data_IF_009831863730
#
_entry.id   IF_009831863730
#
_cell.length_a   1.000
_cell.length_b   1.000
_cell.length_c   1.000
_cell.angle_alpha   90.00
_cell.angle_beta   90.00
_cell.angle_gamma   90.00
#
_symmetry.space_group_name_H-M   'P 1'
#
loop_
_entity.id
_entity.type
_entity.pdbx_description
1 polymer ?
#
# COMPACT_ATOMS: atom_id res chain seq x y z
N UNK A 1 17.95 65.93 -8.62
CA UNK A 1 17.41 64.87 -8.17
C UNK A 1 16.64 63.31 -8.85
N UNK A 2 17.32 62.72 -8.88
CA UNK A 2 17.02 61.16 -9.75
C UNK A 2 16.68 60.69 -8.81
N UNK A 3 15.18 60.17 -8.56
CA UNK A 3 14.43 59.45 -7.80
C UNK A 3 14.70 57.48 -8.63
N UNK A 4 15.46 57.14 -7.96
CA UNK A 4 15.84 55.94 -8.09
C UNK A 4 14.48 54.59 -8.16
N UNK A 5 13.44 54.92 -8.42
CA UNK A 5 12.34 53.60 -8.24
C UNK A 5 13.13 52.39 -8.05
N UNK A 6 12.73 51.24 -6.92
CA UNK A 6 13.53 50.28 -7.46
C UNK A 6 12.29 49.05 -7.55
N UNK A 7 12.59 48.21 -8.33
CA UNK A 7 11.77 47.37 -9.05
C UNK A 7 11.24 46.67 -7.84
N UNK A 8 10.26 46.80 -7.61
CA UNK A 8 9.15 45.67 -6.75
C UNK A 8 8.90 44.69 -7.24
N UNK A 9 10.01 43.42 -7.56
CA UNK A 9 9.83 42.30 -7.96
C UNK A 9 8.23 41.71 -6.97
N UNK A 10 7.25 42.08 -7.62
CA UNK A 10 6.34 41.20 -6.96
C UNK A 10 6.59 39.72 -7.16
N UNK A 11 6.99 39.08 -7.28
CA UNK A 11 7.05 37.55 -7.63
C UNK A 11 6.36 36.94 -6.87
N UNK A 12 4.94 36.97 -7.03
CA UNK A 12 3.32 36.29 -6.26
C UNK A 12 3.82 34.49 -6.74
N UNK A 13 4.94 34.01 -5.65
CA UNK A 13 4.71 32.57 -5.79
C UNK A 13 3.14 31.97 -6.04
N UNK A 14 3.46 31.28 -7.31
CA UNK A 14 2.34 30.61 -7.97
C UNK A 14 1.34 29.74 -6.51
N UNK A 15 0.25 29.82 -6.65
CA UNK A 15 -0.89 28.68 -5.55
C UNK A 15 -0.87 27.76 -6.40
N UNK A 16 -0.63 26.20 -5.48
CA UNK A 16 -0.48 24.99 -5.83
C UNK A 16 -1.54 24.46 -5.76
N UNK A 17 -2.55 25.16 -5.02
CA UNK A 17 -4.09 24.43 -4.47
C UNK A 17 -4.84 23.74 -6.02
N UNK A 18 -5.00 22.67 -5.49
CA UNK A 18 -5.64 21.86 -7.20
C UNK A 18 -6.16 20.97 -6.35
N UNK A 19 -8.32 20.61 -6.56
CA UNK A 19 -8.71 20.35 -6.48
C UNK A 19 -8.71 18.93 -6.74
N UNK A 20 -9.03 17.50 -5.93
CA UNK A 20 -8.68 16.36 -6.85
C UNK A 20 -7.18 15.56 -6.93
N UNK A 21 -6.19 16.45 -6.49
CA UNK A 21 -4.53 16.01 -6.60
C UNK A 21 -4.30 15.97 -5.35
N UNK A 22 -2.86 15.29 -4.66
CA UNK A 22 -2.32 14.86 -3.55
C UNK A 22 -1.20 14.91 -4.16
N UNK A 23 -0.03 15.72 -3.47
CA UNK A 23 1.15 16.07 -3.99
C UNK A 23 1.83 14.99 -2.43
N UNK A 24 3.01 14.46 -2.71
CA UNK A 24 3.57 13.04 -2.38
C UNK A 24 5.16 13.06 -1.79
N UNK A 25 5.54 13.46 -0.89
CA UNK A 25 7.19 13.43 -0.52
C UNK A 25 7.82 12.00 0.14
N UNK A 26 8.79 11.71 0.08
CA UNK A 26 8.74 10.92 0.40
C UNK A 26 10.39 11.08 1.70
N UNK A 27 10.55 10.15 2.41
CA UNK A 27 12.29 10.09 2.80
C UNK A 27 12.44 8.68 3.14
N UNK A 28 13.76 8.18 3.23
CA UNK A 28 14.49 7.35 3.58
C UNK A 28 15.31 7.73 4.81
N UNK A 29 15.67 9.03 5.45
CA UNK A 29 16.06 9.20 6.85
C UNK A 29 14.72 8.64 7.90
N UNK A 30 15.41 7.77 8.49
CA UNK A 30 14.62 7.66 9.79
C UNK A 30 14.21 8.60 10.94
N UNK A 31 12.59 8.87 10.68
CA UNK A 31 12.16 10.09 11.07
C UNK A 31 12.96 10.23 12.66
N UNK A 32 12.86 9.34 13.78
CA UNK A 32 14.06 9.86 14.87
C UNK A 32 15.36 10.68 15.02
N UNK A 33 15.78 10.86 13.38
CA UNK A 33 17.02 11.00 13.11
C UNK A 33 16.53 12.35 12.64
N UNK A 34 15.70 13.10 12.47
CA UNK A 34 15.62 14.17 11.85
C UNK A 34 15.24 15.32 13.27
N UNK A 35 15.66 16.44 13.26
CA UNK A 35 15.28 17.37 14.26
C UNK A 35 13.92 18.02 14.43
N UNK A 36 13.28 18.43 15.10
CA UNK A 36 12.15 18.68 16.14
C UNK A 36 11.73 19.88 14.82
N UNK A 37 12.83 21.02 14.59
CA UNK A 37 12.97 22.09 14.05
C UNK A 37 12.94 21.94 13.10
N UNK A 38 12.36 20.45 12.18
CA UNK A 38 12.06 20.79 10.98
C UNK A 38 10.78 20.14 10.30
N UNK A 39 9.70 20.47 11.59
CA UNK A 39 8.46 20.54 11.06
C UNK A 39 7.73 21.48 12.62
N UNK A 40 8.87 22.14 12.84
CA UNK A 40 8.06 23.03 13.69
C UNK A 40 7.84 24.13 12.80
N UNK A 41 6.85 24.72 13.17
CA UNK A 41 5.54 26.24 11.90
C UNK A 41 6.76 27.34 12.62
N UNK A 42 6.79 28.25 11.90
CA UNK A 42 7.42 29.76 11.91
C UNK A 42 6.24 30.45 11.80
N UNK A 43 6.80 31.96 12.16
CA UNK A 43 5.72 32.83 12.60
C UNK A 43 4.19 33.29 11.46
N UNK A 44 4.40 32.69 10.44
CA UNK A 44 3.72 32.04 9.38
C UNK A 44 2.81 30.81 9.41
N UNK A 45 2.82 29.73 10.66
CA UNK A 45 2.53 29.05 10.49
C UNK A 45 2.87 27.61 8.82
N UNK A 46 3.98 27.92 8.91
CA UNK A 46 4.73 27.36 7.55
C UNK A 46 5.97 26.63 8.02
N UNK A 47 5.99 25.20 7.75
CA UNK A 47 6.85 24.60 8.70
C UNK A 47 8.60 24.41 7.70
N UNK A 48 9.40 24.03 8.66
CA UNK A 48 10.74 23.77 7.85
C UNK A 48 10.88 23.62 6.69
N UNK A 49 10.41 22.10 6.50
CA UNK A 49 9.95 21.62 5.14
C UNK A 49 8.78 22.00 3.83
N UNK A 50 8.58 22.18 4.44
CA UNK A 50 7.55 23.37 3.47
C UNK A 50 8.02 24.30 2.50
N UNK A 51 8.91 24.94 3.56
CA UNK A 51 9.55 26.32 3.10
C UNK A 51 10.94 25.69 2.38
N UNK A 52 11.50 24.78 2.71
CA UNK A 52 12.63 24.24 1.64
C UNK A 52 12.17 23.79 0.16
N UNK A 53 10.33 23.69 0.29
CA UNK A 53 10.02 23.44 -1.43
C UNK A 53 9.18 24.69 -1.79
N UNK A 54 9.65 25.82 -1.02
CA UNK A 54 9.05 26.98 -1.30
C UNK A 54 7.40 27.10 -1.63
N UNK A 55 7.34 26.32 -0.46
CA UNK A 55 5.28 26.05 -0.17
C UNK A 55 5.22 27.30 0.87
N UNK A 56 4.55 28.12 0.72
CA UNK A 56 4.45 29.40 1.58
C UNK A 56 2.99 29.65 1.90
N UNK A 57 2.14 29.01 1.42
CA UNK A 57 0.58 28.35 1.84
C UNK A 57 -0.11 27.21 1.49
N UNK A 58 -0.78 26.13 2.33
CA UNK A 58 -0.98 24.93 2.46
C UNK A 58 -2.49 25.03 3.18
N UNK A 59 -3.25 24.26 3.41
CA UNK A 59 -4.36 23.74 4.26
C UNK A 59 -3.87 22.71 5.03
N UNK A 60 -3.05 22.80 6.53
CA UNK A 60 -2.85 22.12 7.37
C UNK A 60 -3.74 20.65 7.72
N UNK A 61 -5.21 21.00 7.53
CA UNK A 61 -6.13 19.86 7.62
C UNK A 61 -6.34 18.89 6.58
N UNK A 62 -5.69 19.17 5.18
CA UNK A 62 -5.48 18.37 4.15
C UNK A 62 -4.11 17.55 4.03
N UNK A 63 -3.25 18.22 5.38
CA UNK A 63 -1.84 17.45 5.33
C UNK A 63 -2.54 15.77 6.27
N UNK A 64 -1.99 14.56 5.31
CA UNK A 64 -2.10 13.64 6.18
C UNK A 64 0.11 12.88 5.84
N UNK A 65 0.31 12.79 7.26
CA UNK A 65 1.84 11.52 7.30
C UNK A 65 1.50 10.76 7.58
N UNK A 66 2.29 9.58 7.21
CA UNK A 66 2.56 8.18 7.48
C UNK A 66 3.62 7.52 7.36
N UNK A 67 4.14 6.19 8.71
CA UNK A 67 5.53 6.35 8.23
C UNK A 67 5.63 4.80 9.66
N UNK A 68 7.14 5.13 9.59
CA UNK A 68 7.69 4.20 10.88
C UNK A 68 8.63 5.19 11.64
N UNK A 69 8.60 4.86 12.84
CA UNK A 69 9.60 6.25 13.71
C UNK A 69 10.55 5.64 13.72
N UNK A 70 11.52 4.49 13.08
CA UNK A 70 12.48 4.19 13.26
C UNK A 70 12.81 3.37 12.32
N UNK A 71 13.87 3.43 10.88
CA UNK A 71 14.50 2.66 10.37
C UNK A 71 13.48 3.07 9.13
N UNK A 72 13.19 1.93 8.35
CA UNK A 72 12.35 1.88 6.91
C UNK A 72 11.40 0.75 7.17
N UNK A 73 10.19 0.95 5.81
CA UNK A 73 9.78 0.08 5.73
C UNK A 73 8.97 -0.18 4.03
N UNK A 74 8.41 -1.39 3.94
CA UNK A 74 8.15 -1.13 2.63
C UNK A 74 7.10 -0.16 2.19
N UNK A 75 7.39 0.66 0.97
CA UNK A 75 6.61 1.43 0.87
C UNK A 75 4.79 1.36 0.48
N UNK A 76 4.53 -0.24 0.20
CA UNK A 76 3.05 -0.60 0.12
C UNK A 76 2.73 -0.67 1.55
N UNK A 77 3.40 -0.77 3.29
CA UNK A 77 2.63 -1.01 3.94
C UNK A 77 2.81 0.20 4.71
N UNK A 78 3.00 1.44 4.15
CA UNK A 78 3.52 2.95 4.42
C UNK A 78 2.02 3.90 4.02
N UNK A 79 1.56 2.92 2.42
CA UNK A 79 0.70 3.65 1.98
C UNK A 79 -1.05 3.18 2.23
N UNK A 80 -0.99 1.90 2.15
CA UNK A 80 -2.12 1.13 2.24
C UNK A 80 -3.03 1.28 2.63
N UNK A 81 -2.94 2.02 4.49
CA UNK A 81 -3.93 2.71 5.53
C UNK A 81 -4.28 4.13 5.30
N UNK A 82 -3.31 4.70 4.53
CA UNK A 82 -3.43 6.07 3.69
C UNK A 82 -4.87 6.47 3.91
N UNK A 83 -5.55 7.95 3.60
CA UNK A 83 -6.59 8.30 3.31
C UNK A 83 -6.75 7.66 1.69
N UNK A 84 -7.60 7.73 1.19
CA UNK A 84 -8.17 7.29 -0.50
C UNK A 84 -7.08 6.76 -0.84
N UNK A 85 -6.41 5.73 -0.47
CA UNK A 85 -4.85 5.23 -1.19
C UNK A 85 -5.32 3.75 -2.08
N UNK A 86 -6.56 3.45 -2.36
CA UNK A 86 -6.54 2.66 -3.42
C UNK A 86 -7.15 3.30 -4.79
N UNK A 87 -7.05 5.13 -4.84
CA UNK A 87 -7.13 5.79 -6.10
C UNK A 87 -5.31 6.06 -6.34
N UNK A 88 -4.81 6.20 -5.76
CA UNK A 88 -3.36 6.97 -6.28
C UNK A 88 -2.19 6.04 -5.75
N UNK A 89 -2.39 4.97 -4.42
CA UNK A 89 -1.48 4.52 -3.54
C UNK A 89 -0.59 3.39 -4.86
N UNK A 90 -1.01 2.85 -5.32
CA UNK A 90 -0.33 2.04 -6.32
C UNK A 90 0.89 2.80 -7.74
N UNK A 91 0.51 4.27 -8.01
CA UNK A 91 1.04 4.99 -8.67
C UNK A 91 2.26 5.43 -7.77
N UNK A 92 2.03 5.60 -6.49
CA UNK A 92 3.04 5.97 -5.52
C UNK A 92 4.18 5.27 -5.56
N UNK A 93 3.64 3.75 -5.11
CA UNK A 93 4.45 2.55 -4.85
C UNK A 93 5.39 2.28 -6.37
N UNK A 94 4.82 2.19 -7.68
CA UNK A 94 5.33 2.25 -8.98
C UNK A 94 6.27 3.42 -8.98
N UNK A 95 6.11 4.57 -8.51
CA UNK A 95 7.29 6.05 -8.85
C UNK A 95 8.07 5.54 -8.07
N UNK A 96 8.01 5.49 -6.45
CA UNK A 96 8.71 5.51 -5.70
C UNK A 96 9.97 4.30 -5.81
N UNK A 97 9.32 3.24 -6.56
CA UNK A 97 10.18 2.23 -6.41
C UNK A 97 10.97 2.58 -8.02
N UNK A 98 10.43 2.85 -8.79
CA UNK A 98 11.04 3.71 -9.92
C UNK A 98 12.45 5.22 -9.69
N UNK A 99 12.07 5.35 -8.40
CA UNK A 99 13.47 6.12 -7.83
C UNK A 99 14.37 5.57 -6.49
N UNK A 100 14.26 3.75 -7.48
CA UNK A 100 15.62 2.66 -6.65
C UNK A 100 15.06 2.82 -5.43
N UNK A 101 13.79 3.23 -4.25
CA UNK A 101 13.44 3.02 -2.79
C UNK A 101 12.58 1.84 -3.16
N UNK A 102 13.12 0.88 -2.75
CA UNK A 102 11.46 0.22 -2.15
C UNK A 102 11.42 -0.07 -0.97
N UNK A 103 12.12 0.88 -0.04
CA UNK A 103 11.27 0.60 1.17
C UNK A 103 11.55 2.34 1.49
N UNK A 104 11.02 2.84 2.67
CA UNK A 104 10.70 4.41 2.51
C UNK A 104 10.26 4.29 4.47
N UNK A 105 10.81 5.61 5.31
CA UNK A 105 10.60 5.78 6.48
C UNK A 105 9.38 6.37 7.04
N UNK A 106 9.05 7.30 5.96
CA UNK A 106 8.00 7.53 6.25
C UNK A 106 7.51 8.64 5.08
N UNK A 107 6.37 9.25 4.64
CA UNK A 107 6.08 9.94 3.65
C UNK A 107 4.59 11.22 4.15
N UNK A 108 4.67 12.14 3.29
CA UNK A 108 3.84 13.68 3.40
C UNK A 108 2.65 13.14 2.70
N UNK A 109 2.00 13.21 2.68
CA UNK A 109 0.59 13.47 1.46
C UNK A 109 -0.51 15.31 1.89
N UNK A 110 0.03 15.60 0.58
CA UNK A 110 -0.75 16.91 0.65
C UNK A 110 -2.17 16.97 -0.34
N UNK A 111 -3.06 16.69 0.24
CA UNK A 111 -4.04 16.93 -0.66
C UNK A 111 -4.92 17.88 -0.72
N UNK A 112 -5.27 18.43 -2.10
CA UNK A 112 -6.24 19.25 -2.53
C UNK A 112 -5.07 20.51 -3.16
N UNK A 113 -4.02 19.50 -3.60
CA UNK A 113 -2.66 20.19 -3.77
C UNK A 113 -1.88 19.62 -4.76
N UNK A 114 -1.23 20.31 -5.82
CA UNK A 114 -0.35 20.15 -7.22
C UNK A 114 1.00 20.54 -6.71
N UNK A 115 2.22 20.08 -6.04
CA UNK A 115 3.25 20.80 -6.06
C UNK A 115 3.95 20.33 -7.58
N UNK A 116 4.87 21.90 -8.20
CA UNK A 116 5.06 22.06 -9.77
C UNK A 116 6.77 22.19 -9.59
N UNK A 117 7.05 20.99 -8.79
CA UNK A 117 8.63 21.54 -9.01
C UNK A 117 9.03 21.64 -10.41
N UNK A 118 8.66 21.80 -11.64
CA UNK A 118 9.43 22.25 -12.89
C UNK A 118 9.73 23.95 -12.67
N UNK A 119 8.09 24.68 -11.48
CA UNK A 119 8.45 25.91 -11.22
C UNK A 119 9.34 26.33 -10.23
N UNK A 120 9.42 25.42 -9.18
CA UNK A 120 9.94 25.99 -7.90
C UNK A 120 11.71 25.52 -8.72
N UNK A 121 11.88 24.64 -9.09
CA UNK A 121 13.11 23.88 -9.52
C UNK A 121 13.60 23.02 -8.03
N UNK A 122 12.72 22.75 -7.33
CA UNK A 122 13.17 21.90 -6.02
C UNK A 122 12.57 20.87 -6.04
N UNK A 123 13.50 19.78 -5.68
CA UNK A 123 12.85 17.99 -6.07
C UNK A 123 13.34 17.59 -4.56
N UNK A 124 13.68 17.95 -4.22
CA UNK A 124 14.39 17.25 -2.68
C UNK A 124 15.34 18.42 -1.76
N UNK A 125 15.71 18.17 -0.32
CA UNK A 125 15.87 18.66 0.26
C UNK A 125 16.85 17.74 1.25
N UNK A 126 17.16 18.26 2.57
CA UNK A 126 18.11 17.04 3.08
C UNK A 126 17.55 15.97 3.98
N UNK A 127 16.15 16.38 3.87
CA UNK A 127 15.43 14.73 4.69
C UNK A 127 14.18 14.09 3.54
N UNK A 128 13.69 15.28 2.67
CA UNK A 128 12.46 14.43 1.77
C UNK A 128 12.88 14.47 0.07
N UNK A 129 12.09 13.83 -0.79
CA UNK A 129 11.99 13.49 -2.10
C UNK A 129 10.88 14.15 -2.49
N UNK A 130 10.62 14.64 -3.32
CA UNK A 130 9.26 15.04 -4.06
C UNK A 130 9.50 13.91 -4.86
N UNK A 131 7.64 12.82 -4.98
CA UNK A 131 7.53 11.57 -5.51
C UNK A 131 7.01 12.09 -6.62
N UNK A 132 5.85 12.95 -6.58
CA UNK A 132 4.79 13.56 -7.29
C UNK A 132 3.50 13.92 -7.40
N UNK A 133 2.74 13.94 -8.23
CA UNK A 133 1.58 14.54 -7.78
C UNK A 133 0.31 13.41 -8.81
N UNK A 134 -0.95 13.10 -7.96
CA UNK A 134 -1.18 12.06 -8.40
C UNK A 134 -3.34 12.50 -8.18
N UNK A 135 -3.86 11.96 -9.57
CA UNK A 135 -4.97 12.15 -8.57
C UNK A 135 -5.73 11.29 -8.05
N UNK A 136 -6.81 11.52 -7.05
CA UNK A 136 -7.45 10.74 -5.90
C UNK A 136 -8.78 11.12 -6.44
N UNK A 137 -9.71 10.45 -5.51
CA UNK A 137 -11.13 10.79 -5.23
C UNK A 137 -11.74 10.44 -3.57
N UNK A 138 -12.10 11.69 -3.53
CA UNK A 138 -12.99 11.29 -1.65
C UNK A 138 -13.76 10.30 -1.61
N UNK A 139 -14.16 9.76 -2.41
CA UNK A 139 -15.13 8.17 -2.33
C UNK A 139 -14.26 7.27 -2.34
N UNK A 140 -12.91 7.02 -2.87
CA UNK A 140 -11.64 5.63 -2.83
C UNK A 140 -11.92 5.62 -1.42
N UNK A 141 -11.91 4.38 -0.48
CA UNK A 141 -11.29 3.42 0.16
C UNK A 141 -10.36 3.51 0.40
N UNK A 142 -9.20 3.00 1.35
CA UNK A 142 -7.56 2.62 1.47
C UNK A 142 -7.52 1.38 0.47
N UNK A 143 -6.16 1.04 0.21
CA UNK A 143 -5.55 0.54 -0.39
C UNK A 143 -5.64 -1.12 0.38
N UNK A 144 -5.15 -1.06 1.84
CA UNK A 144 -5.66 -2.67 2.61
C UNK A 144 -7.20 -2.50 2.63
N UNK A 145 -8.16 -1.83 2.60
CA UNK A 145 -9.80 -2.32 2.66
C UNK A 145 -9.90 -2.31 1.31
N UNK A 146 -9.69 -2.17 -0.18
CA UNK A 146 -9.65 -2.82 -1.41
C UNK A 146 -9.09 -4.13 -1.35
N UNK A 147 -7.63 -4.20 -1.28
CA UNK A 147 -7.11 -5.63 -1.04
C UNK A 147 -8.00 -6.79 -0.42
N UNK A 148 -8.65 -6.53 0.74
CA UNK A 148 -9.33 -7.06 1.58
C UNK A 148 -10.64 -7.90 1.16
N UNK A 149 -11.58 -6.55 0.21
CA UNK A 149 -12.75 -6.78 -0.15
C UNK A 149 -12.06 -7.85 -1.71
N UNK A 150 -11.41 -7.34 -2.33
CA UNK A 150 -11.14 -8.96 -3.72
C UNK A 150 -10.61 -9.43 -3.30
N UNK A 151 -9.68 -9.71 -1.98
CA UNK A 151 -9.38 -11.29 -1.49
C UNK A 151 -10.40 -12.00 -1.17
N UNK A 152 -11.36 -11.22 -0.31
CA UNK A 152 -13.03 -12.23 -0.39
C UNK A 152 -14.13 -12.40 -1.72
N UNK A 153 -13.65 -11.77 -2.47
CA UNK A 153 -14.37 -12.02 -3.97
C UNK A 153 -13.55 -13.11 -4.78
N UNK A 154 -12.22 -13.43 -4.51
CA UNK A 154 -11.52 -14.69 -5.00
C UNK A 154 -11.96 -15.56 -4.23
N UNK A 155 -11.94 -15.27 -3.00
CA UNK A 155 -12.20 -17.14 -2.66
C UNK A 155 -13.78 -17.54 -2.34
N UNK A 156 -14.82 -16.09 -2.40
CA UNK A 156 -16.34 -15.83 -2.72
C UNK A 156 -16.29 -17.34 -3.94
N UNK A 157 -15.74 -16.66 -5.62
CA UNK A 157 -15.76 -17.40 -6.67
C UNK A 157 -15.15 -18.54 -6.76
N UNK A 158 -14.03 -18.64 -6.34
CA UNK A 158 -12.94 -20.23 -5.61
C UNK A 158 -13.85 -21.18 -4.77
N UNK A 159 -15.09 -20.81 -3.94
CA UNK A 159 -15.85 -21.79 -3.41
C UNK A 159 -16.92 -22.10 -3.92
N UNK A 160 -17.65 -20.87 -5.14
CA UNK A 160 -18.46 -21.07 -5.74
C UNK A 160 -17.98 -22.04 -6.98
N UNK A 161 -16.86 -21.69 -7.53
CA UNK A 161 -16.38 -23.05 -8.52
C UNK A 161 -16.13 -24.74 -8.23
N UNK A 162 -15.83 -24.69 -6.39
CA UNK A 162 -15.54 -25.62 -6.26
C UNK A 162 -17.37 -27.02 -5.95
N UNK A 163 -18.39 -25.83 -5.82
CA UNK A 163 -19.66 -26.29 -5.36
C UNK A 163 -20.18 -26.69 -6.97
N UNK A 164 -19.96 -25.91 -7.91
CA UNK A 164 -20.22 -26.98 -9.22
C UNK A 164 -19.37 -28.16 -9.91
N UNK A 165 -18.02 -28.09 -9.68
CA UNK A 165 -17.50 -29.37 -9.81
C UNK A 165 -18.10 -30.55 -9.21
N UNK A 166 -18.12 -30.38 -7.65
CA UNK A 166 -18.82 -31.42 -6.53
C UNK A 166 -20.21 -31.71 -7.10
N UNK A 167 -20.65 -30.48 -7.73
CA UNK A 167 -22.01 -30.95 -8.12
C UNK A 167 -22.28 -31.90 -9.54
N UNK A 168 -21.46 -31.53 -10.56
CA UNK A 168 -20.95 -32.02 -11.53
C UNK A 168 -20.76 -33.86 -11.48
N UNK A 169 -19.80 -33.94 -10.34
CA UNK A 169 -19.08 -35.14 -9.62
C UNK A 169 -20.35 -36.16 -9.53
N UNK A 170 -21.34 -35.34 -8.38
CA UNK A 170 -22.20 -36.07 -7.65
C UNK A 170 -23.29 -36.42 -9.01
N UNK A 171 -23.64 -35.67 -9.62
CA UNK A 171 -24.48 -36.38 -11.13
C UNK A 171 -23.91 -37.41 -11.95
N UNK A 172 -22.65 -37.19 -12.24
CA UNK A 172 -22.28 -38.62 -13.10
C UNK A 172 -21.77 -39.74 -12.35
N UNK A 173 -21.88 -39.70 -11.45
CA UNK A 173 -22.20 -41.15 -9.74
C UNK A 173 -23.03 -41.60 -10.35
N UNK A 174 -24.38 -40.62 -10.18
CA UNK A 174 -25.52 -41.15 -9.76
C UNK A 174 -25.98 -41.59 -11.67
N UNK A 175 -25.43 -41.29 -12.88
CA UNK A 175 -26.00 -41.77 -14.33
C UNK A 175 -25.21 -43.38 -14.32
N UNK A 176 -24.13 -43.04 -13.77
CA UNK A 176 -23.19 -44.06 -13.32
C UNK A 176 -23.83 -45.41 -12.72
N UNK A 177 -24.76 -45.52 -11.58
CA UNK A 177 -25.29 -46.20 -10.81
C UNK A 177 -26.63 -46.72 -11.07
N UNK A 178 -27.17 -45.99 -11.98
CA UNK A 178 -28.49 -46.19 -12.86
C UNK A 178 -28.24 -47.42 -13.76
N UNK A 179 -27.17 -47.26 -14.24
CA UNK A 179 -26.89 -48.07 -15.71
C UNK A 179 -26.04 -49.57 -15.49
N UNK A 180 -25.78 -50.02 -14.21
CA UNK A 180 -25.17 -51.03 -13.28
C UNK A 180 -26.11 -51.63 -13.25
N UNK A 181 -27.71 -51.27 -12.49
CA UNK A 181 -28.93 -52.06 -11.75
C UNK A 181 -29.63 -52.68 -12.96
N UNK A 182 -28.79 -52.68 -14.52
CA UNK A 182 -29.87 -52.97 -15.67
C UNK A 182 -29.13 -54.13 -16.39
N UNK A 183 -27.90 -54.85 -15.90
CA UNK A 183 -27.10 -55.28 -16.72
C UNK A 183 -27.77 -57.21 -15.88
N UNK A 184 -28.30 -58.21 -16.77
CA UNK A 184 -28.73 -59.20 -16.38
C UNK A 184 -27.29 -59.99 -15.82
N UNK A 185 -27.38 -60.90 -14.67
CA UNK A 185 -26.40 -61.55 -13.74
C UNK A 185 -25.80 -62.87 -15.08
N UNK A 186 -24.67 -62.51 -15.09
CA UNK A 186 -24.21 -63.35 -15.46
C UNK A 186 -23.08 -64.15 -14.52
N UNK A 187 -22.63 -65.02 -14.25
CA UNK A 187 -21.69 -65.53 -13.17
C UNK A 187 -20.40 -65.67 -14.34
N UNK A 188 -18.87 -65.41 -13.78
CA UNK A 188 -17.96 -65.73 -13.92
C UNK A 188 -17.23 -65.79 -13.10
N UNK A 189 -16.85 -66.69 -11.95
CA UNK A 189 -16.31 -66.86 -10.98
C UNK A 189 -14.36 -66.82 -11.91
N UNK A 190 -13.87 -65.21 -11.38
CA UNK A 190 -12.43 -65.24 -11.34
C UNK A 190 -11.75 -65.17 -10.67
N UNK A 191 -10.59 -66.00 -10.54
CA UNK A 191 -9.85 -66.02 -8.74
C UNK A 191 -9.11 -64.71 -8.69
N UNK A 192 -8.69 -64.09 -7.52
CA UNK A 192 -8.64 -63.00 -7.46
C UNK A 192 -7.02 -63.52 -7.02
N UNK A 193 -6.17 -62.18 -8.03
CA UNK A 193 -4.52 -62.18 -8.07
C UNK A 193 -4.21 -61.20 -7.11
N UNK A 194 -3.43 -61.54 -5.78
CA UNK A 194 -2.81 -60.86 -5.29
C UNK A 194 -1.83 -59.62 -5.30
N UNK A 195 -2.47 -58.15 -4.43
CA UNK A 195 -1.81 -56.83 -5.17
C UNK A 195 -0.29 -57.09 -4.63
N UNK A 196 -0.30 -56.09 -5.47
CA UNK A 196 1.87 -55.91 -4.82
C UNK A 196 1.87 -54.71 -3.20
N UNK A 197 2.71 -54.70 -2.56
CA UNK A 197 2.50 -54.34 -1.26
C UNK A 197 2.86 -52.66 -1.61
N UNK A 198 1.87 -51.41 -0.94
CA UNK A 198 2.35 -50.36 -1.32
C UNK A 198 3.30 -49.90 -0.04
N UNK A 199 4.04 -48.87 -0.61
CA UNK A 199 5.54 -48.55 0.42
C UNK A 199 5.29 -47.59 0.33
N UNK A 200 4.90 -47.01 2.07
CA UNK A 200 4.29 -46.50 3.33
C UNK A 200 5.72 -45.25 2.89
N UNK A 201 5.31 -43.84 2.53
CA UNK A 201 6.26 -43.02 2.77
C UNK A 201 6.52 -42.40 4.06
N UNK A 202 7.61 -42.41 4.65
CA UNK A 202 8.06 -41.60 5.87
C UNK A 202 7.61 -40.18 5.91
N UNK A 203 7.10 -39.91 7.50
CA UNK A 203 6.41 -38.67 7.57
C UNK A 203 8.11 -37.93 7.74
N UNK A 204 8.21 -36.94 6.87
CA UNK A 204 9.08 -35.41 7.59
C UNK A 204 8.75 -34.75 8.72
N UNK A 205 9.62 -34.98 9.53
CA UNK A 205 9.64 -34.28 10.79
C UNK A 205 10.22 -32.70 10.42
N UNK A 206 9.42 -31.73 10.36
CA UNK A 206 9.19 -30.30 10.15
C UNK A 206 9.12 -29.55 11.50
N UNK A 207 10.29 -29.17 11.96
CA UNK A 207 10.69 -28.68 13.61
C UNK A 207 10.14 -27.14 13.04
N UNK A 208 9.30 -26.57 13.86
CA UNK A 208 8.83 -25.34 14.72
C UNK A 208 9.94 -24.30 14.70
N UNK A 209 10.23 -23.59 13.32
CA UNK A 209 11.19 -22.17 14.09
C UNK A 209 10.02 -21.12 14.31
N UNK A 210 10.66 -21.23 15.79
CA UNK A 210 10.42 -20.31 16.83
C UNK A 210 10.80 -18.69 16.71
N UNK A 211 10.04 -18.13 15.58
CA UNK A 211 10.24 -16.62 15.59
C UNK A 211 9.83 -15.04 16.45
N UNK A 212 10.86 -15.71 17.51
CA UNK A 212 10.66 -14.53 18.78
C UNK A 212 10.34 -13.05 18.14
N UNK A 213 9.22 -12.84 18.22
CA UNK A 213 8.50 -11.07 17.75
C UNK A 213 9.31 -10.46 18.94
N UNK A 214 9.89 -9.35 19.07
CA UNK A 214 10.74 -8.81 19.87
C UNK A 214 9.26 -7.50 20.15
N UNK A 215 8.78 -7.26 21.64
CA UNK A 215 7.85 -6.87 22.08
C UNK A 215 8.34 -5.56 22.19
N UNK A 216 8.39 -4.64 20.88
CA UNK A 216 8.49 -2.89 21.33
C UNK A 216 7.65 -2.49 22.12
N UNK A 217 7.58 -2.47 23.29
CA UNK A 217 6.87 -1.60 24.05
C UNK A 217 6.68 0.23 23.76
N UNK A 218 5.65 1.13 22.84
CA UNK A 218 5.55 2.07 22.62
C UNK A 218 6.39 3.33 23.34
N UNK A 219 6.94 3.63 23.03
CA UNK A 219 7.73 4.80 23.87
C UNK A 219 7.22 6.15 22.61
N UNK A 220 5.96 6.68 23.45
CA UNK A 220 5.63 8.72 23.83
C UNK A 220 4.56 8.36 22.23
N UNK A 221 3.73 8.90 22.98
CA UNK A 221 2.62 9.20 21.49
C UNK A 221 3.01 10.51 20.55
N UNK A 222 3.50 10.04 19.10
CA UNK A 222 4.00 10.63 18.18
C UNK A 222 2.99 11.59 17.64
N UNK A 223 2.79 12.71 17.75
CA UNK A 223 1.14 13.44 17.59
C UNK A 223 1.12 13.00 15.87
N UNK A 224 2.17 12.76 14.93
CA UNK A 224 2.40 13.28 13.77
C UNK A 224 2.34 11.87 12.96
N UNK A 225 2.08 10.51 13.94
CA UNK A 225 2.11 9.11 13.30
C UNK A 225 0.82 8.83 13.57
N UNK A 226 0.20 8.14 13.06
CA UNK A 226 -1.34 7.42 13.31
C UNK A 226 -0.98 6.10 13.27
#
# INVERSE_FOLDING_TARGET
>A
MASTTAPTDNTTLPSFEKFDKVSVWCSTTSYDTIPDSYFEEDDNGIEAWARNFAITQYDHENMETNGVASGTALVKSIIEDCSYSSAYGEGIIHKINKMGHDQVSWIILLFDFEYRNKLTKIHEDEYVQYVGSFMYNMDAITLAERDELDAAREEKLRLEAQMLLETEAALVTTEVASVWDSAPASTSVVEPTPAPKAVEPKPRETKPVEHAVPKVEPKGHNPWLK
#
